data_IF_903397012380
#
_entry.id   IF_903397012380
#
_cell.length_a   1.000
_cell.length_b   1.000
_cell.length_c   1.000
_cell.angle_alpha   90.00
_cell.angle_beta   90.00
_cell.angle_gamma   90.00
#
_symmetry.space_group_name_H-M   'P 1'
#
loop_
_entity.id
_entity.type
_entity.pdbx_description
1 polymer ?
#
# COMPACT_ATOMS: atom_id res chain seq x y z
N UNK A 1 -3.96 -8.42 29.86
CA UNK A 1 -4.11 -7.61 30.66
C UNK A 1 -3.19 -6.64 31.67
N UNK A 2 -2.07 -6.55 31.32
CA UNK A 2 -0.71 -6.18 32.50
C UNK A 2 0.60 -5.29 31.52
N UNK A 3 0.14 -5.02 30.49
CA UNK A 3 1.27 -4.51 29.85
C UNK A 3 1.48 -2.66 30.19
N UNK A 4 0.37 -2.23 30.33
CA UNK A 4 -0.02 -0.84 30.22
C UNK A 4 0.57 0.51 30.96
N UNK A 5 1.13 -0.24 32.46
CA UNK A 5 1.71 0.50 33.41
C UNK A 5 3.04 0.37 33.50
N UNK A 6 3.93 -0.30 33.05
CA UNK A 6 5.55 -0.84 32.81
C UNK A 6 6.21 0.37 32.70
N UNK A 7 7.45 0.88 33.90
CA UNK A 7 8.31 1.87 33.16
C UNK A 7 9.20 1.08 31.85
N UNK A 8 9.78 2.08 30.78
CA UNK A 8 10.27 1.83 29.57
C UNK A 8 11.52 0.50 29.78
N UNK A 9 12.20 0.80 31.00
CA UNK A 9 13.01 -0.26 31.38
C UNK A 9 12.28 -1.58 31.04
N UNK A 10 11.32 -1.95 31.85
CA UNK A 10 11.00 -3.07 31.94
C UNK A 10 10.08 -3.64 30.74
N UNK A 11 10.37 -2.80 30.18
CA UNK A 11 9.63 -3.14 28.60
C UNK A 11 10.51 -3.61 27.43
N UNK A 12 11.80 -3.28 27.65
CA UNK A 12 13.33 -3.19 27.22
C UNK A 12 13.78 -4.22 27.72
N UNK A 13 13.40 -5.12 29.09
CA UNK A 13 13.75 -6.12 29.65
C UNK A 13 12.94 -7.22 28.98
N UNK A 14 11.49 -7.04 29.26
CA UNK A 14 10.51 -7.92 28.23
C UNK A 14 10.58 -8.17 26.90
N UNK A 15 10.70 -7.88 26.21
CA UNK A 15 11.03 -7.58 24.68
C UNK A 15 13.03 -8.53 24.34
N UNK A 16 14.01 -8.33 25.37
CA UNK A 16 14.39 -8.78 25.47
C UNK A 16 14.53 -9.92 25.57
N UNK A 17 14.20 -10.72 26.72
CA UNK A 17 13.76 -11.88 27.00
C UNK A 17 13.16 -12.84 26.40
N UNK A 18 12.22 -12.17 25.92
CA UNK A 18 11.05 -12.85 25.07
C UNK A 18 12.06 -13.01 23.75
N UNK A 19 13.10 -12.41 23.40
CA UNK A 19 13.63 -12.53 22.22
C UNK A 19 14.89 -13.74 22.49
N UNK A 20 14.90 -14.20 23.58
CA UNK A 20 16.04 -15.47 23.79
C UNK A 20 17.10 -14.57 23.98
N UNK A 21 17.74 -13.22 24.14
CA UNK A 21 18.63 -12.67 24.60
C UNK A 21 19.23 -12.42 25.89
N UNK A 22 20.75 -12.97 26.50
CA UNK A 22 20.87 -12.02 27.71
C UNK A 22 21.64 -10.71 27.65
N UNK A 23 21.15 -10.25 28.73
CA UNK A 23 21.88 -8.46 28.26
C UNK A 23 23.24 -8.69 28.17
N UNK A 24 23.96 -9.58 28.09
CA UNK A 24 25.30 -9.34 27.64
C UNK A 24 25.16 -9.72 25.91
N UNK A 25 24.59 -10.22 25.30
CA UNK A 25 24.45 -10.22 23.76
C UNK A 25 23.66 -9.12 23.62
N UNK A 26 22.53 -8.67 24.37
CA UNK A 26 22.00 -7.33 24.09
C UNK A 26 23.01 -6.17 24.04
N UNK A 27 23.89 -6.28 25.21
CA UNK A 27 24.60 -5.21 25.25
C UNK A 27 25.56 -5.38 24.48
N UNK A 28 26.22 -6.49 23.54
CA UNK A 28 26.76 -6.08 22.24
C UNK A 28 26.76 -5.95 21.36
N UNK A 29 24.88 -5.83 20.85
CA UNK A 29 24.13 -5.69 19.73
C UNK A 29 24.15 -4.44 19.28
N UNK A 30 23.95 -3.60 20.83
CA UNK A 30 23.92 -2.22 20.56
C UNK A 30 25.03 -1.33 20.78
N UNK A 31 26.37 -2.06 21.17
CA UNK A 31 27.58 -1.25 21.36
C UNK A 31 27.39 -0.80 22.76
N UNK A 32 27.01 -1.61 23.80
CA UNK A 32 27.02 -0.72 25.28
C UNK A 32 27.01 -2.17 25.95
N UNK A 33 27.97 -1.22 27.44
CA UNK A 33 28.04 -2.10 28.46
C UNK A 33 27.02 -2.86 28.79
N UNK A 34 26.62 -4.53 29.36
CA UNK A 34 25.84 -5.24 30.04
C UNK A 34 25.14 -4.07 31.87
N UNK A 35 26.27 -3.26 32.08
CA UNK A 35 25.97 -2.95 33.40
C UNK A 35 25.07 -1.38 32.81
N UNK A 36 25.22 -1.20 31.44
CA UNK A 36 24.53 -0.06 30.79
C UNK A 36 22.54 -0.11 30.93
N UNK A 37 22.88 -1.19 30.43
CA UNK A 37 21.55 -2.25 29.96
C UNK A 37 21.04 -2.71 31.29
N UNK A 38 21.43 -3.49 32.35
CA UNK A 38 21.04 -3.68 33.50
C UNK A 38 20.45 -2.25 34.22
N UNK A 39 21.39 -0.82 33.97
CA UNK A 39 20.52 0.37 34.80
C UNK A 39 19.37 0.31 34.01
N UNK A 40 19.05 0.60 32.80
CA UNK A 40 18.28 0.75 32.23
C UNK A 40 16.95 -0.08 32.36
N UNK A 41 17.17 -1.29 32.27
CA UNK A 41 16.38 -2.51 32.39
C UNK A 41 15.47 -2.20 33.71
N UNK A 42 16.64 -1.55 35.00
CA UNK A 42 15.97 -1.21 36.43
C UNK A 42 15.78 -0.12 36.76
N UNK A 43 15.65 0.88 35.51
CA UNK A 43 15.03 2.04 35.20
C UNK A 43 15.80 3.31 36.11
N UNK A 44 16.73 2.92 36.80
CA UNK A 44 17.80 3.87 37.34
C UNK A 44 18.23 4.87 36.25
N UNK A 45 18.77 4.12 35.16
CA UNK A 45 19.02 4.99 34.00
C UNK A 45 18.08 5.47 32.94
N UNK A 46 17.46 7.02 33.10
CA UNK A 46 16.14 7.30 31.94
C UNK A 46 16.61 7.15 30.70
N UNK A 47 15.42 6.62 29.49
CA UNK A 47 15.87 7.18 28.00
C UNK A 47 15.29 8.23 27.88
N UNK A 48 16.12 9.11 27.76
CA UNK A 48 15.40 11.05 27.37
C UNK A 48 15.68 10.86 25.66
N UNK A 49 16.72 10.05 25.28
CA UNK A 49 16.78 10.39 23.91
C UNK A 49 16.16 10.00 22.83
N UNK A 50 15.62 9.82 21.99
CA UNK A 50 14.71 9.29 20.80
C UNK A 50 15.67 8.39 20.12
N UNK A 51 16.66 8.96 19.97
CA UNK A 51 17.49 7.95 19.15
C UNK A 51 17.83 6.90 19.72
N UNK A 52 18.18 7.08 20.46
CA UNK A 52 18.75 5.96 21.79
C UNK A 52 17.69 4.82 22.01
N UNK A 53 15.96 4.98 21.91
CA UNK A 53 14.92 4.26 21.98
C UNK A 53 14.92 3.62 20.69
N UNK A 54 14.92 4.18 19.43
CA UNK A 54 15.05 3.25 17.89
C UNK A 54 15.94 2.91 18.14
N UNK A 55 16.94 2.94 18.33
CA UNK A 55 18.32 2.15 17.98
C UNK A 55 17.87 0.49 18.94
N UNK A 56 17.30 0.71 20.45
CA UNK A 56 17.12 -0.06 21.00
C UNK A 56 15.50 -1.00 20.76
N UNK A 57 15.21 -0.37 19.97
CA UNK A 57 13.55 -0.98 19.37
C UNK A 57 13.97 -1.45 17.96
N UNK A 58 15.14 -1.42 17.24
CA UNK A 58 15.82 -1.97 16.17
C UNK A 58 16.51 -3.09 16.73
N UNK A 59 17.27 -2.95 17.43
CA UNK A 59 17.60 -4.39 17.81
C UNK A 59 17.15 -5.42 18.69
N UNK A 60 15.94 -4.90 19.19
CA UNK A 60 14.76 -5.79 19.42
C UNK A 60 13.80 -6.25 18.35
N UNK A 61 13.69 -5.66 17.80
CA UNK A 61 13.08 -5.92 16.58
C UNK A 61 11.64 -5.96 16.91
N UNK A 62 11.58 -4.73 17.49
CA UNK A 62 10.14 -3.95 17.70
C UNK A 62 10.20 -2.21 17.56
N UNK A 63 9.04 -1.69 17.00
CA UNK A 63 8.67 -0.58 17.01
C UNK A 63 8.72 0.31 18.32
N UNK A 64 9.37 1.41 18.10
CA UNK A 64 9.89 2.53 19.31
C UNK A 64 8.39 2.82 20.16
N UNK A 65 7.27 3.30 19.49
CA UNK A 65 6.33 3.32 20.12
C UNK A 65 5.53 1.79 21.22
N UNK A 66 6.20 1.09 21.18
CA UNK A 66 5.91 0.13 21.75
C UNK A 66 6.88 -0.34 23.10
N UNK A 67 8.05 0.32 23.06
CA UNK A 67 9.13 0.85 24.31
C UNK A 67 8.68 1.96 24.64
N UNK A 68 8.07 3.06 24.27
CA UNK A 68 7.62 3.68 24.97
C UNK A 68 6.10 3.80 25.53
N UNK A 69 5.60 2.55 25.39
CA UNK A 69 4.52 2.37 26.14
C UNK A 69 3.59 3.42 25.62
N UNK A 70 3.59 3.56 24.71
CA UNK A 70 2.74 4.02 23.25
C UNK A 70 1.75 2.86 22.65
N UNK A 71 0.77 2.31 23.13
CA UNK A 71 0.40 0.91 22.29
C UNK A 71 0.28 2.02 20.92
N UNK A 72 0.24 1.15 19.96
CA UNK A 72 -0.14 1.23 18.58
C UNK A 72 -1.24 2.16 18.70
N UNK A 73 -1.32 3.50 18.79
CA UNK A 73 -2.42 4.28 18.83
C UNK A 73 -3.73 3.53 18.24
N UNK A 74 -4.85 3.48 19.27
CA UNK A 74 -6.12 2.73 18.83
C UNK A 74 -6.41 4.05 18.88
N UNK A 75 -6.51 3.80 16.70
CA UNK A 75 -7.43 5.69 16.36
C UNK A 75 -8.68 5.39 16.90
N UNK A 76 -9.21 6.48 17.73
CA UNK A 76 -10.49 6.45 17.57
C UNK A 76 -10.88 6.05 16.32
N UNK A 77 -12.41 5.22 16.35
CA UNK A 77 -12.65 5.46 15.10
C UNK A 77 -13.28 6.69 14.14
N UNK A 78 -11.96 6.66 12.85
CA UNK A 78 -12.23 7.80 12.41
C UNK A 78 -13.27 7.49 11.17
N UNK A 79 -14.50 8.12 11.38
CA UNK A 79 -15.23 8.23 10.30
C UNK A 79 -15.03 8.44 8.82
N UNK A 80 -14.52 7.24 8.53
CA UNK A 80 -13.93 7.38 6.65
C UNK A 80 -12.22 6.07 7.17
N UNK A 81 -12.03 5.63 7.60
CA UNK A 81 -10.61 4.62 7.97
C UNK A 81 -11.59 3.56 8.03
N UNK A 82 -10.72 2.15 8.36
CA UNK A 82 -11.09 0.72 8.31
C UNK A 82 -10.43 0.89 9.74
N UNK A 83 -11.36 0.45 10.84
CA UNK A 83 -11.26 -0.01 11.64
C UNK A 83 -10.78 -1.05 12.23
N UNK A 84 -9.45 -1.36 13.07
CA UNK A 84 -8.56 -2.89 13.48
C UNK A 84 -9.56 -4.16 13.24
N UNK A 85 -10.99 -4.30 13.58
CA UNK A 85 -11.60 -5.09 13.99
C UNK A 85 -12.15 -5.41 11.92
N UNK A 86 -11.87 -4.87 11.01
CA UNK A 86 -12.57 -4.73 9.69
C UNK A 86 -11.55 -5.65 9.38
N UNK A 87 -10.01 -4.76 9.56
CA UNK A 87 -8.47 -5.53 9.10
C UNK A 87 -8.22 -6.62 9.64
N UNK A 88 -8.32 -7.06 10.63
CA UNK A 88 -8.88 -8.14 11.45
C UNK A 88 -9.30 -9.63 10.97
N UNK A 89 -11.04 -9.31 10.25
CA UNK A 89 -11.51 -9.87 9.42
C UNK A 89 -11.35 -10.60 8.29
N UNK A 90 -10.33 -9.03 7.35
CA UNK A 90 -9.75 -9.59 6.64
C UNK A 90 -9.05 -10.32 6.48
N UNK A 91 -7.70 -10.22 7.39
CA UNK A 91 -7.03 -11.32 7.83
C UNK A 91 -7.42 -12.29 8.38
N UNK A 92 -8.72 -12.93 9.19
CA UNK A 92 -8.90 -13.82 9.46
C UNK A 92 -9.00 -14.63 7.91
N UNK A 93 -9.85 -13.93 6.78
CA UNK A 93 -10.20 -14.28 5.93
C UNK A 93 -9.20 -14.52 4.85
N UNK A 94 -8.34 -14.16 4.82
CA UNK A 94 -6.84 -14.19 4.74
C UNK A 94 -5.71 -15.45 4.61
N UNK A 95 -6.38 -16.33 5.94
CA UNK A 95 -5.66 -16.57 6.64
C UNK A 95 -6.44 -18.27 6.67
N UNK A 96 -7.66 -18.29 6.46
CA UNK A 96 -8.28 -19.55 6.21
C UNK A 96 -7.72 -20.56 4.97
N UNK A 97 -7.72 -21.42 5.12
CA UNK A 97 -7.35 -22.70 4.26
C UNK A 97 -8.50 -23.19 4.00
N UNK A 98 -9.23 -23.04 3.19
CA UNK A 98 -10.76 -23.10 2.68
C UNK A 98 -10.45 -25.33 2.24
N UNK A 99 -9.38 -25.47 1.81
CA UNK A 99 -9.14 -26.49 1.22
C UNK A 99 -8.82 -27.45 2.43
N UNK A 100 -8.24 -26.80 3.83
CA UNK A 100 -8.56 -27.57 4.94
C UNK A 100 -9.94 -28.07 5.54
N UNK A 101 -10.63 -27.10 5.05
CA UNK A 101 -12.32 -27.07 5.27
C UNK A 101 -13.31 -27.84 5.26
N UNK A 102 -12.81 -28.62 4.06
CA UNK A 102 -13.18 -29.91 3.46
C UNK A 102 -13.01 -31.22 4.47
N UNK A 103 -11.96 -31.02 5.30
CA UNK A 103 -11.95 -31.99 6.48
C UNK A 103 -12.54 -31.81 7.76
N UNK A 104 -12.96 -30.90 8.06
CA UNK A 104 -13.87 -30.10 8.95
C UNK A 104 -15.02 -29.77 8.76
N UNK A 105 -15.84 -30.46 8.61
CA UNK A 105 -17.39 -30.53 8.48
C UNK A 105 -18.07 -29.55 8.82
N UNK A 106 -17.74 -28.54 8.05
CA UNK A 106 -18.15 -27.14 8.01
C UNK A 106 -19.76 -27.10 6.92
N UNK A 107 -20.46 -26.47 7.85
CA UNK A 107 -21.75 -26.57 7.16
C UNK A 107 -21.87 -25.92 5.73
N UNK A 108 -22.35 -26.71 4.89
CA UNK A 108 -22.98 -26.20 3.25
C UNK A 108 -23.31 -24.86 3.10
N UNK A 109 -22.02 -24.27 2.70
CA UNK A 109 -22.38 -22.54 2.06
C UNK A 109 -22.97 -22.89 0.58
N UNK A 110 -24.60 -22.49 0.46
CA UNK A 110 -24.80 -21.98 -0.78
C UNK A 110 -24.03 -21.76 -1.86
N UNK A 111 -23.32 -21.52 -3.14
CA UNK A 111 -22.71 -21.16 -3.86
C UNK A 111 -23.24 -19.66 -5.07
N UNK A 112 -22.50 -18.50 -4.06
CA UNK A 112 -23.23 -17.84 -4.58
C UNK A 112 -22.98 -17.14 -6.77
N UNK A 113 -24.07 -17.01 -7.16
CA UNK A 113 -24.20 -17.64 -8.57
C UNK A 113 -23.00 -16.36 -9.15
N UNK A 114 -22.35 -16.69 -10.07
CA UNK A 114 -21.23 -16.31 -11.12
C UNK A 114 -21.23 -14.70 -11.18
N UNK A 115 -22.31 -14.30 -11.87
CA UNK A 115 -23.13 -13.53 -12.28
C UNK A 115 -23.15 -12.29 -11.07
N UNK A 116 -23.57 -12.83 -10.11
CA UNK A 116 -23.59 -11.84 -9.25
C UNK A 116 -22.59 -11.49 -8.25
N UNK A 117 -21.71 -12.13 -8.28
CA UNK A 117 -20.00 -12.01 -8.01
C UNK A 117 -19.57 -11.38 -8.84
N UNK A 118 -19.74 -11.27 -9.97
CA UNK A 118 -19.07 -10.42 -11.06
C UNK A 118 -19.41 -8.91 -10.71
N UNK A 119 -20.75 -8.63 -10.22
CA UNK A 119 -20.99 -7.52 -10.65
C UNK A 119 -20.61 -7.04 -8.57
N UNK A 120 -20.75 -8.01 -7.59
CA UNK A 120 -19.81 -7.27 -6.17
C UNK A 120 -18.85 -6.87 -6.38
N UNK A 121 -17.77 -7.37 -7.40
CA UNK A 121 -16.50 -7.43 -7.47
C UNK A 121 -15.93 -5.63 -8.16
N UNK A 122 -17.12 -5.69 -8.96
CA UNK A 122 -17.00 -4.37 -9.73
C UNK A 122 -17.43 -3.72 -8.63
N UNK A 123 -18.38 -3.55 -8.40
CA UNK A 123 -18.96 -2.36 -7.79
C UNK A 123 -17.55 -2.32 -6.14
N UNK A 124 -16.87 -3.05 -5.87
CA UNK A 124 -15.82 -3.34 -5.02
C UNK A 124 -15.18 -2.26 -5.69
N UNK A 125 -14.56 -2.69 -6.85
CA UNK A 125 -13.38 -2.08 -7.79
C UNK A 125 -13.85 -0.36 -7.60
N UNK A 126 -15.23 0.08 -7.84
CA UNK A 126 -15.74 1.36 -8.28
C UNK A 126 -15.33 2.12 -6.82
N UNK A 127 -15.79 1.35 -5.55
CA UNK A 127 -15.78 1.82 -4.58
C UNK A 127 -14.13 1.90 -4.15
N UNK A 128 -13.63 1.54 -4.53
CA UNK A 128 -11.77 1.31 -4.24
C UNK A 128 -11.31 2.76 -4.88
N UNK A 129 -11.44 2.92 -6.18
CA UNK A 129 -11.47 4.10 -7.08
C UNK A 129 -11.61 5.54 -6.64
N UNK A 130 -13.09 5.17 -6.26
CA UNK A 130 -13.42 6.20 -5.38
C UNK A 130 -12.80 6.59 -3.87
N UNK A 131 -12.28 5.89 -3.36
CA UNK A 131 -11.48 5.88 -2.15
C UNK A 131 -12.33 5.53 -1.04
N UNK A 132 -13.51 4.67 -1.65
CA UNK A 132 -14.77 4.53 0.02
C UNK A 132 -13.83 3.20 0.30
N UNK A 133 -13.04 2.95 1.32
CA UNK A 133 -12.13 2.18 2.23
C UNK A 133 -12.95 1.30 2.80
N UNK A 134 -13.91 1.83 3.69
CA UNK A 134 -15.00 1.27 4.44
C UNK A 134 -16.00 0.27 4.05
N UNK A 135 -16.09 1.01 2.84
CA UNK A 135 -17.25 0.18 1.86
C UNK A 135 -16.51 -0.95 1.22
N UNK A 136 -15.26 -0.57 0.95
CA UNK A 136 -14.23 -1.93 0.05
C UNK A 136 -13.55 -2.81 1.12
N UNK A 137 -13.28 -2.78 2.68
CA UNK A 137 -13.53 -3.44 3.28
C UNK A 137 -14.45 -4.60 3.91
N UNK A 138 -15.83 -3.86 3.70
CA UNK A 138 -17.20 -4.75 3.81
C UNK A 138 -17.52 -5.56 2.84
N UNK A 139 -17.13 -4.89 1.66
CA UNK A 139 -17.03 -6.31 0.36
C UNK A 139 -16.09 -7.14 0.53
N UNK A 140 -15.05 -6.84 0.33
CA UNK A 140 -13.74 -7.81 0.30
C UNK A 140 -14.28 -8.96 1.58
N UNK A 141 -15.04 -8.80 2.74
CA UNK A 141 -14.68 -9.60 4.22
C UNK A 141 -15.98 -10.95 2.62
N UNK A 142 -17.02 -10.05 2.65
CA UNK A 142 -18.01 -11.05 1.48
C UNK A 142 -17.16 -11.72 0.99
N UNK A 143 -17.06 -11.38 -0.54
CA UNK A 143 -15.92 -11.51 -1.61
C UNK A 143 -15.40 -12.52 -1.01
N UNK A 144 -14.15 -12.71 -0.04
CA UNK A 144 -13.35 -13.52 0.23
C UNK A 144 -13.83 -15.04 0.50
N UNK A 145 -15.12 -14.49 1.03
CA UNK A 145 -15.86 -15.87 1.90
C UNK A 145 -16.34 -16.71 0.58
N UNK A 146 -16.78 -15.91 -0.40
CA UNK A 146 -18.27 -16.63 -1.46
C UNK A 146 -17.42 -16.99 -2.73
N UNK A 147 -16.64 -16.16 -2.93
CA UNK A 147 -15.89 -16.34 -4.25
C UNK A 147 -15.13 -17.97 -4.26
N UNK A 148 -14.25 -18.56 -3.16
CA UNK A 148 -13.69 -19.49 -3.43
C UNK A 148 -15.09 -21.14 -3.77
N UNK A 149 -16.06 -21.03 -2.90
CA UNK A 149 -16.81 -21.30 -2.96
C UNK A 149 -17.91 -21.91 -4.36
N UNK A 150 -18.10 -20.55 -4.75
CA UNK A 150 -17.79 -20.35 -6.29
C UNK A 150 -17.12 -21.16 -7.25
N UNK A 151 -15.93 -21.38 -7.26
CA UNK A 151 -14.85 -21.56 -7.43
C UNK A 151 -15.20 -23.43 -7.64
N UNK A 152 -15.40 -24.30 -6.54
CA UNK A 152 -16.20 -25.14 -6.05
C UNK A 152 -17.25 -25.90 -6.68
N UNK A 153 -17.99 -24.80 -6.77
CA UNK A 153 -19.46 -25.57 -7.24
C UNK A 153 -19.74 -24.35 -8.17
N UNK A 154 -19.72 -24.23 -9.55
CA UNK A 154 -19.28 -22.95 -10.28
C UNK A 154 -21.29 -23.29 -10.45
N UNK A 155 -22.09 -21.62 -10.81
CA UNK A 155 -23.42 -21.66 -10.93
C UNK A 155 -23.42 -20.48 -11.52
N UNK A 156 -23.61 -20.55 -12.92
CA UNK A 156 -24.00 -19.45 -13.90
C UNK A 156 -22.71 -19.33 -14.89
N UNK A 157 -21.50 -19.78 -14.95
CA UNK A 157 -20.43 -20.05 -15.52
C UNK A 157 -19.37 -21.13 -14.94
N UNK A 158 -18.30 -20.64 -15.14
CA UNK A 158 -17.04 -21.76 -15.03
C UNK A 158 -16.31 -21.73 -13.94
N UNK A 159 -15.92 -22.54 -13.74
CA UNK A 159 -14.47 -22.69 -12.01
C UNK A 159 -13.62 -21.82 -12.29
N UNK A 160 -13.08 -21.39 -13.79
CA UNK A 160 -12.04 -20.51 -14.47
C UNK A 160 -13.04 -18.96 -13.97
N UNK A 161 -13.84 -18.46 -14.51
CA UNK A 161 -14.73 -17.73 -14.12
C UNK A 161 -14.57 -17.17 -12.80
N UNK A 162 -15.20 -17.86 -12.11
CA UNK A 162 -14.46 -17.52 -10.31
C UNK A 162 -13.39 -17.66 -9.54
N UNK A 163 -12.28 -18.26 -10.54
CA UNK A 163 -10.94 -18.20 -10.29
C UNK A 163 -10.50 -16.52 -10.50
N UNK A 164 -11.02 -15.93 -12.01
CA UNK A 164 -10.50 -14.77 -12.16
C UNK A 164 -11.34 -13.57 -11.45
N UNK A 165 -12.15 -13.40 -11.08
CA UNK A 165 -12.91 -12.93 -10.40
C UNK A 165 -12.12 -13.05 -8.53
N UNK A 166 -11.91 -14.15 -8.41
CA UNK A 166 -10.45 -14.54 -7.21
C UNK A 166 -9.67 -13.89 -7.05
N UNK A 167 -9.05 -13.58 -8.56
CA UNK A 167 -7.80 -12.89 -8.52
C UNK A 167 -7.94 -11.48 -8.35
N UNK A 168 -9.52 -11.04 -8.65
CA UNK A 168 -9.50 -9.18 -8.84
C UNK A 168 -9.94 -9.16 -7.26
N UNK A 169 -10.56 -9.97 -6.73
CA UNK A 169 -10.82 -9.52 -5.21
C UNK A 169 -9.47 -9.81 -3.78
N UNK A 170 -8.59 -10.69 -4.26
CA UNK A 170 -7.05 -10.74 -3.94
C UNK A 170 -6.56 -9.50 -4.25
N UNK A 171 -6.18 -8.78 -5.60
CA UNK A 171 -5.79 -7.76 -5.86
C UNK A 171 -6.59 -6.63 -4.91
N UNK A 172 -7.39 -6.31 -4.94
CA UNK A 172 -8.49 -5.56 -4.05
C UNK A 172 -7.65 -5.38 -2.63
N UNK A 173 -7.57 -6.60 -2.10
CA UNK A 173 -7.66 -6.92 -0.85
C UNK A 173 -5.89 -6.39 -0.15
N UNK A 174 -4.90 -6.96 -1.82
CA UNK A 174 -3.22 -6.64 -1.64
C UNK A 174 -3.56 -5.06 -1.49
N UNK A 175 -3.89 -4.29 -2.55
CA UNK A 175 -3.72 -3.11 -2.24
C UNK A 175 -4.42 -1.97 -1.24
N UNK A 176 -5.18 -2.88 -0.74
CA UNK A 176 -5.97 -2.20 0.46
C UNK A 176 -4.72 -2.29 1.44
N UNK A 177 -4.87 -3.36 2.13
CA UNK A 177 -4.06 -3.86 3.24
C UNK A 177 -2.83 -3.01 2.79
N UNK A 178 -2.10 -3.16 1.73
CA UNK A 178 -0.15 -1.90 1.22
C UNK A 178 -0.54 -0.73 2.18
N UNK A 179 -1.76 -0.53 1.55
CA UNK A 179 -2.40 1.56 1.62
C UNK A 179 -2.08 1.61 3.44
N UNK A 180 -2.76 0.83 3.87
CA UNK A 180 -2.90 0.67 5.53
C UNK A 180 -1.62 0.39 6.05
N UNK A 181 -0.32 -0.29 5.39
CA UNK A 181 0.64 -0.08 6.24
C UNK A 181 0.86 -1.77 6.52
N UNK A 182 -0.33 -2.99 6.46
CA UNK A 182 -0.04 -3.65 6.75
C UNK A 182 0.79 -4.76 5.14
N UNK A 183 2.23 -4.56 5.46
CA UNK A 183 2.62 -5.14 4.31
C UNK A 183 2.53 -6.83 4.46
N UNK A 184 2.80 -7.38 5.06
CA UNK A 184 2.87 -8.90 5.45
C UNK A 184 1.73 -9.38 4.65
N UNK A 185 0.49 -9.32 5.35
CA UNK A 185 -1.03 -9.42 4.83
C UNK A 185 -1.19 -8.93 3.27
N UNK A 186 -0.55 -7.80 2.79
CA UNK A 186 -0.32 -7.44 1.48
C UNK A 186 0.37 -8.62 0.40
N UNK A 187 1.02 -8.65 1.05
CA UNK A 187 1.96 -9.87 0.41
C UNK A 187 0.90 -11.57 0.39
N UNK A 188 0.71 -11.93 1.02
CA UNK A 188 -0.24 -13.09 1.40
C UNK A 188 -1.34 -12.79 0.28
N UNK A 189 -2.34 -11.42 0.41
CA UNK A 189 -2.95 -11.35 -0.64
C UNK A 189 -2.53 -11.94 -1.92
N UNK A 190 -1.00 -11.25 -2.40
CA UNK A 190 -1.24 -10.36 -3.80
C UNK A 190 -0.22 -12.21 -4.06
N UNK A 191 0.35 -13.47 -3.51
CA UNK A 191 0.97 -14.27 -3.44
C UNK A 191 -0.62 -15.15 -4.48
N UNK A 192 -2.13 -15.14 -3.20
CA UNK A 192 -3.37 -15.91 -3.51
C UNK A 192 -4.05 -15.14 -4.70
N UNK A 193 -3.72 -14.04 -5.19
CA UNK A 193 -4.06 -13.27 -6.21
C UNK A 193 -3.25 -14.12 -7.71
N UNK A 194 -1.76 -14.50 -7.89
CA UNK A 194 -1.39 -15.11 -8.51
C UNK A 194 -2.05 -16.31 -8.44
N UNK A 195 -1.99 -17.76 -7.49
CA UNK A 195 -2.33 -18.47 -7.08
C UNK A 195 -3.76 -18.76 -8.05
N UNK A 196 -4.34 -17.84 -7.59
CA UNK A 196 -5.92 -17.59 -8.31
C UNK A 196 -5.91 -17.80 -9.93
N UNK A 197 -4.90 -16.44 -10.25
CA UNK A 197 -5.12 -16.11 -11.71
C UNK A 197 -4.00 -17.24 -12.70
N UNK A 198 -3.40 -18.14 -12.38
CA UNK A 198 -3.17 -19.36 -12.76
C UNK A 198 -3.95 -20.46 -13.00
N UNK A 199 -5.48 -20.12 -12.20
CA UNK A 199 -6.68 -21.35 -12.50
C UNK A 199 -7.73 -20.55 -13.44
N UNK A 200 -7.40 -19.25 -13.78
CA UNK A 200 -8.43 -18.80 -14.74
C UNK A 200 -7.74 -18.57 -15.86
N UNK A 201 -8.72 -18.22 -16.95
CA UNK A 201 -7.68 -18.51 -18.53
C UNK A 201 -7.47 -16.51 -19.02
N UNK A 202 -7.13 -16.42 -18.30
CA UNK A 202 -6.69 -14.42 -18.60
C UNK A 202 -5.81 -14.38 -18.28
N UNK A 203 -4.66 -14.19 -19.12
CA UNK A 203 -3.33 -14.22 -19.29
C UNK A 203 -3.07 -12.42 -18.66
N UNK A 204 -3.87 -11.45 -19.32
CA UNK A 204 -3.62 -10.06 -18.77
C UNK A 204 -4.10 -10.04 -17.02
N UNK A 205 -5.07 -10.37 -16.91
CA UNK A 205 -5.18 -10.73 -15.64
C UNK A 205 -4.09 -11.07 -14.22
N UNK A 206 -3.36 -12.42 -14.86
CA UNK A 206 -2.47 -12.96 -14.46
C UNK A 206 -0.90 -12.00 -14.50
N UNK A 207 -1.00 -11.09 -15.54
CA UNK A 207 -0.26 -10.14 -15.94
C UNK A 207 -0.35 -8.82 -14.88
N UNK A 208 -1.75 -8.53 -14.66
CA UNK A 208 -1.61 -7.19 -13.94
C UNK A 208 -1.76 -7.94 -12.39
N UNK A 209 -1.67 -9.09 -11.96
CA UNK A 209 -1.56 -9.32 -10.46
C UNK A 209 -0.71 -9.82 -10.52
N UNK A 210 0.63 -10.09 -11.00
CA UNK A 210 1.62 -9.67 -10.90
C UNK A 210 2.57 -8.24 -10.47
N UNK A 211 1.89 -7.35 -10.91
CA UNK A 211 2.37 -5.81 -10.04
C UNK A 211 1.57 -5.50 -8.50
N UNK A 212 0.76 -6.69 -7.83
CA UNK A 212 0.42 -6.73 -6.71
C UNK A 212 1.62 -7.13 -5.79
N UNK A 213 2.34 -8.52 -6.09
CA UNK A 213 3.57 -8.87 -5.89
C UNK A 213 4.91 -8.08 -5.62
N UNK A 214 4.73 -7.33 -6.71
CA UNK A 214 5.83 -6.18 -6.42
C UNK A 214 5.63 -4.98 -5.73
N UNK A 215 4.56 -4.39 -5.88
CA UNK A 215 4.43 -3.62 -4.96
C UNK A 215 4.29 -4.35 -3.37
N UNK A 216 4.07 -5.39 -2.82
CA UNK A 216 4.01 -6.06 -1.77
C UNK A 216 5.88 -6.10 -1.06
N UNK A 217 6.41 -6.50 -2.56
CA UNK A 217 8.05 -6.41 -2.16
C UNK A 217 8.39 -5.17 -1.90
N UNK A 218 8.13 -4.09 -2.64
CA UNK A 218 8.64 -3.04 -2.78
C UNK A 218 8.00 -2.22 -1.28
N UNK A 219 6.96 -2.53 -0.53
CA UNK A 219 6.28 -2.32 0.75
C UNK A 219 7.05 -2.92 2.11
N UNK A 220 7.95 -3.95 1.63
CA UNK A 220 9.06 -5.07 2.32
C UNK A 220 10.34 -4.57 2.07
N UNK A 221 10.67 -3.24 1.18
CA UNK A 221 12.02 -3.14 1.09
C UNK A 221 12.70 -3.85 -0.03
N UNK A 222 12.32 -4.48 -0.76
CA UNK A 222 12.80 -5.35 -1.88
C UNK A 222 12.84 -4.91 -3.31
N UNK A 223 13.23 -3.57 -3.49
CA UNK A 223 12.85 -2.99 -4.35
C UNK A 223 13.74 -3.69 -6.04
N UNK A 224 14.81 -4.43 -6.22
CA UNK A 224 15.52 -4.59 -7.03
C UNK A 224 14.85 -6.44 -7.67
N UNK A 225 13.86 -6.97 -6.55
CA UNK A 225 13.24 -8.38 -6.77
C UNK A 225 12.15 -7.72 -7.81
N UNK A 226 11.21 -6.30 -7.03
CA UNK A 226 10.11 -6.07 -7.47
C UNK A 226 10.40 -5.40 -9.12
N UNK A 227 11.34 -4.49 -9.19
CA UNK A 227 12.02 -4.13 -10.36
C UNK A 227 12.34 -5.49 -11.32
N UNK A 228 12.67 -6.53 -11.20
CA UNK A 228 13.21 -7.53 -12.21
C UNK A 228 11.67 -8.55 -12.21
N UNK A 229 10.95 -8.67 -11.57
CA UNK A 229 9.63 -9.31 -11.82
C UNK A 229 8.62 -8.49 -12.83
N UNK A 230 8.15 -6.99 -12.24
CA UNK A 230 7.79 -6.09 -13.48
C UNK A 230 8.51 -6.62 -14.88
N UNK A 231 9.85 -6.59 -15.02
CA UNK A 231 10.49 -5.97 -16.16
C UNK A 231 10.16 -7.19 -16.70
N UNK A 232 10.20 -8.64 -16.03
CA UNK A 232 10.15 -10.08 -16.70
C UNK A 232 9.19 -10.34 -17.10
N UNK A 233 7.73 -10.13 -16.78
CA UNK A 233 6.75 -10.08 -17.19
C UNK A 233 6.13 -8.98 -18.15
N UNK A 234 6.27 -7.96 -17.62
CA UNK A 234 6.06 -6.84 -19.35
C UNK A 234 7.06 -7.95 -20.71
N UNK A 235 7.92 -8.02 -20.68
CA UNK A 235 9.20 -9.16 -21.65
C UNK A 235 8.21 -9.77 -22.48
N UNK A 236 7.91 -10.60 -21.15
CA UNK A 236 6.91 -11.97 -21.78
C UNK A 236 5.46 -11.77 -22.24
N UNK A 237 4.97 -10.09 -22.23
CA UNK A 237 3.55 -9.97 -22.14
C UNK A 237 4.34 -9.94 -24.42
N UNK A 238 5.07 -9.20 -24.22
CA UNK A 238 5.36 -8.56 -25.89
C UNK A 238 5.83 -9.84 -26.62
N UNK A 239 6.68 -10.72 -26.10
CA UNK A 239 7.45 -12.04 -26.84
C UNK A 239 6.16 -12.62 -27.65
N UNK A 240 5.02 -13.08 -26.59
CA UNK A 240 3.54 -13.81 -26.85
C UNK A 240 2.98 -13.18 -27.68
N UNK A 241 2.72 -11.75 -27.66
CA UNK A 241 1.92 -11.18 -28.86
C UNK A 241 2.53 -11.13 -30.32
N UNK A 242 4.23 -11.98 -30.69
CA UNK A 242 4.82 -11.36 -31.80
C UNK A 242 5.05 -10.04 -32.29
N UNK A 243 4.82 -8.69 -31.98
CA UNK A 243 5.09 -7.43 -31.65
C UNK A 243 4.26 -6.81 -32.86
N UNK A 244 2.99 -7.74 -33.77
CA UNK A 244 2.27 -7.10 -34.12
C UNK A 244 0.54 -6.79 -33.59
N UNK A 245 0.50 -5.70 -33.86
CA UNK A 245 -1.44 -5.62 -33.28
C UNK A 245 -1.43 -5.36 -31.68
N UNK A 246 -0.91 -5.23 -30.61
CA UNK A 246 -1.30 -4.96 -29.27
C UNK A 246 -2.34 -4.81 -29.37
N UNK A 247 -3.62 -5.63 -28.74
CA UNK A 247 -4.87 -4.50 -28.21
C UNK A 247 -4.52 -3.59 -27.21
N UNK A 248 -5.70 -2.76 -26.76
CA UNK A 248 -5.06 -1.49 -25.81
C UNK A 248 -5.39 -2.29 -24.50
N UNK A 249 -5.96 -3.30 -24.13
CA UNK A 249 -5.63 -3.88 -23.26
C UNK A 249 -4.43 -4.62 -22.76
N UNK A 250 -3.78 -5.18 -23.54
CA UNK A 250 -2.50 -5.66 -23.41
C UNK A 250 -1.21 -4.44 -23.71
N UNK A 251 -1.69 -3.46 -24.37
CA UNK A 251 -0.90 -2.10 -24.22
C UNK A 251 -1.24 -1.50 -22.70
N UNK A 252 -1.84 -1.65 -22.14
CA UNK A 252 -2.56 -1.12 -20.59
C UNK A 252 -1.80 -1.71 -19.33
N UNK A 253 -1.73 -3.27 -19.74
CA UNK A 253 -1.30 -4.28 -18.91
C UNK A 253 0.33 -4.18 -19.00
N UNK A 254 0.76 -4.01 -20.42
CA UNK A 254 2.09 -3.53 -20.33
C UNK A 254 2.94 -2.14 -19.40
N UNK A 255 2.09 -1.22 -20.48
CA UNK A 255 2.44 0.09 -19.60
C UNK A 255 2.68 0.03 -17.98
N UNK A 256 1.07 -0.55 -17.30
CA UNK A 256 1.29 -0.61 -16.26
C UNK A 256 2.21 -1.05 -15.27
N UNK A 257 3.29 -2.44 -15.75
CA UNK A 257 4.06 -3.13 -15.68
C UNK A 257 5.75 -2.60 -15.69
N UNK A 258 5.35 -1.30 -16.79
CA UNK A 258 6.87 -0.73 -16.79
C UNK A 258 6.50 0.19 -15.64
N UNK A 259 5.70 1.00 -15.46
CA UNK A 259 5.30 1.78 -14.41
C UNK A 259 5.46 1.34 -12.55
N UNK A 260 5.35 0.07 -12.41
CA UNK A 260 5.79 -0.38 -11.62
C UNK A 260 6.96 -0.75 -11.08
N UNK A 261 7.53 -1.40 -12.40
CA UNK A 261 9.27 -1.39 -12.62
C UNK A 261 9.85 0.03 -12.08
N UNK A 262 9.38 1.42 -13.04
CA UNK A 262 10.18 2.57 -12.83
C UNK A 262 9.77 2.58 -11.31
N UNK A 263 8.77 3.14 -10.53
CA UNK A 263 8.59 3.29 -9.48
C UNK A 263 9.95 2.27 -8.26
N UNK A 264 9.84 1.11 -8.57
CA UNK A 264 10.85 0.35 -8.19
C UNK A 264 12.22 0.46 -8.23
N UNK A 265 12.74 0.84 -9.47
CA UNK A 265 14.24 1.67 -9.30
C UNK A 265 14.22 2.65 -8.93
N UNK A 266 13.43 3.86 -8.82
CA UNK A 266 13.30 4.94 -7.96
C UNK A 266 13.48 5.00 -6.59
N UNK A 267 12.65 4.00 -6.16
CA UNK A 267 12.88 3.53 -4.80
C UNK A 267 14.22 2.78 -4.24
N UNK A 268 14.67 2.71 -5.41
CA UNK A 268 16.48 2.07 -4.91
C UNK A 268 17.52 2.96 -5.22
N UNK A 269 17.15 3.81 -5.72
CA UNK A 269 18.01 5.30 -6.51
C UNK A 269 18.20 4.68 -7.48
N UNK A 270 17.94 4.10 -8.47
CA UNK A 270 18.41 4.07 -9.89
C UNK A 270 17.54 4.87 -11.01
N UNK A 271 18.04 6.05 -11.04
CA UNK A 271 17.37 6.92 -11.61
C UNK A 271 17.51 6.87 -13.45
N UNK A 272 18.25 6.37 -13.53
CA UNK A 272 18.52 5.91 -15.31
C UNK A 272 17.83 4.70 -15.42
N UNK A 273 17.47 3.69 -14.98
CA UNK A 273 16.63 2.81 -14.87
C UNK A 273 14.89 3.50 -15.05
N UNK A 274 15.07 3.78 -13.63
CA UNK A 274 13.61 4.61 -14.05
C UNK A 274 13.22 5.18 -14.87
N UNK A 275 13.78 6.16 -15.62
CA UNK A 275 13.80 7.34 -16.67
C UNK A 275 13.82 6.58 -18.04
N UNK A 276 14.35 5.17 -18.36
CA UNK A 276 13.99 4.27 -19.59
C UNK A 276 13.07 3.64 -18.95
N UNK A 277 12.84 3.33 -18.06
CA UNK A 277 10.84 2.24 -17.98
C UNK A 277 9.81 3.41 -17.97
N UNK A 278 9.90 4.61 -17.78
CA UNK A 278 9.05 5.83 -17.71
C UNK A 278 8.88 6.45 -18.94
N UNK A 279 10.43 6.01 -20.05
CA UNK A 279 10.22 6.36 -21.31
C UNK A 279 9.62 5.56 -22.17
N UNK A 280 9.56 4.14 -21.75
CA UNK A 280 9.29 3.15 -22.70
C UNK A 280 7.71 3.02 -22.56
N UNK A 281 7.38 3.73 -21.32
CA UNK A 281 5.41 3.71 -21.07
C UNK A 281 5.11 4.48 -21.59
N UNK A 282 5.73 5.81 -21.77
CA UNK A 282 5.71 7.06 -22.40
C UNK A 282 4.81 6.56 -24.13
N UNK A 283 6.07 5.75 -24.47
CA UNK A 283 6.02 5.49 -25.86
C UNK A 283 4.61 4.37 -25.64
N UNK A 284 4.52 3.00 -25.13
CA UNK A 284 3.61 2.35 -25.25
C UNK A 284 1.76 3.55 -25.09
N UNK A 285 2.16 4.23 -23.91
CA UNK A 285 0.90 5.37 -23.63
C UNK A 285 0.60 6.38 -24.74
N UNK A 286 1.71 6.63 -25.24
CA UNK A 286 1.69 7.16 -27.10
C UNK A 286 0.87 6.41 -27.92
N UNK A 287 0.96 5.03 -27.94
CA UNK A 287 0.21 4.14 -28.85
C UNK A 287 -1.42 4.21 -28.96
N UNK A 288 -1.22 3.89 -27.39
CA UNK A 288 -3.05 4.25 -26.73
C UNK A 288 -3.34 4.88 -27.28
N UNK A 289 -2.92 6.51 -27.13
CA UNK A 289 -2.96 7.57 -27.78
C UNK A 289 -4.50 8.69 -26.60
N UNK A 290 -4.51 7.31 -25.32
CA UNK A 290 -5.74 7.88 -24.45
C UNK A 290 -5.53 7.81 -22.58
N UNK A 291 -5.94 8.51 -21.81
CA UNK A 291 -5.65 7.30 -20.45
C UNK A 291 -7.35 6.41 -20.98
N UNK A 292 -6.92 5.48 -20.11
CA UNK A 292 -8.09 3.94 -20.31
C UNK A 292 -8.10 3.63 -18.94
N UNK A 293 -9.21 3.07 -18.22
CA UNK A 293 -8.90 2.23 -17.26
C UNK A 293 -8.80 0.26 -17.62
N UNK A 294 -8.15 -0.45 -18.64
CA UNK A 294 -8.36 -1.70 -18.68
C UNK A 294 -7.98 -2.13 -17.31
N UNK A 295 -8.01 -3.45 -16.94
CA UNK A 295 -7.77 -4.40 -15.37
C UNK A 295 -7.57 -3.09 -14.43
N UNK A 296 -8.48 -2.02 -14.73
CA UNK A 296 -7.85 -1.27 -13.43
C UNK A 296 -6.45 -0.22 -13.62
N UNK A 297 -6.26 -0.88 -14.35
CA UNK A 297 -4.64 -0.15 -14.08
C UNK A 297 -4.78 1.57 -14.47
N UNK A 298 -5.63 2.52 -14.54
CA UNK A 298 -5.13 3.91 -15.15
C UNK A 298 -4.51 3.78 -15.99
N UNK A 299 -3.92 3.58 -16.94
CA UNK A 299 -2.82 3.38 -18.02
C UNK A 299 -3.30 4.42 -19.30
N UNK A 300 -2.36 5.35 -19.26
CA UNK A 300 -2.26 6.55 -20.25
C UNK A 300 -1.14 7.69 -20.23
N UNK A 301 -1.27 8.39 -20.86
CA UNK A 301 0.01 9.52 -21.06
C UNK A 301 -0.40 10.05 -19.95
N UNK A 302 -1.92 10.79 -19.26
CA UNK A 302 -1.73 11.39 -17.83
C UNK A 302 -0.93 10.36 -16.64
N UNK A 303 -1.42 9.56 -16.71
CA UNK A 303 -1.27 8.48 -15.35
C UNK A 303 0.74 8.32 -15.69
N UNK A 304 0.73 8.22 -16.66
CA UNK A 304 2.52 8.19 -16.94
C UNK A 304 3.51 9.41 -16.19
N UNK A 305 2.87 11.03 -16.70
CA UNK A 305 3.38 11.98 -16.12
C UNK A 305 2.84 11.91 -14.43
N UNK A 306 2.36 11.28 -14.06
CA UNK A 306 2.34 11.01 -12.77
C UNK A 306 2.72 10.18 -12.10
N UNK A 307 3.33 9.16 -12.29
CA UNK A 307 4.75 8.10 -12.10
C UNK A 307 5.79 9.06 -12.19
N UNK A 308 5.93 9.19 -13.03
CA UNK A 308 6.87 10.47 -13.81
C UNK A 308 7.35 11.17 -12.07
N UNK A 309 6.49 12.06 -11.91
CA UNK A 309 6.69 12.96 -10.87
C UNK A 309 6.40 11.95 -9.26
N UNK A 310 5.99 11.27 -9.69
CA UNK A 310 6.19 10.15 -8.17
C UNK A 310 7.65 9.43 -8.16
N UNK A 311 8.18 9.51 -9.28
CA UNK A 311 9.61 8.76 -9.09
C UNK A 311 10.73 9.80 -9.17
N UNK A 312 10.63 11.13 -9.25
CA UNK A 312 11.09 12.35 -9.14
C UNK A 312 11.00 12.49 -7.43
N UNK A 313 9.62 12.50 -6.43
CA UNK A 313 9.53 12.62 -5.16
C UNK A 313 10.42 11.21 -4.66
N UNK A 314 10.37 10.02 -4.91
CA UNK A 314 11.50 8.80 -4.42
C UNK A 314 12.58 9.26 -4.40
N UNK A 315 12.90 9.80 -5.46
CA UNK A 315 14.45 10.14 -5.66
C UNK A 315 15.13 11.84 -5.11
N UNK A 316 14.04 12.17 -4.17
CA UNK A 316 14.05 13.38 -4.00
C UNK A 316 14.23 14.94 -4.51
N UNK A 317 13.77 14.35 -5.77
CA UNK A 317 13.94 15.43 -6.92
C UNK A 317 12.93 16.37 -6.52
N UNK A 318 12.64 17.11 -5.56
CA UNK A 318 10.92 17.62 -5.92
C UNK A 318 10.64 19.05 -6.45
N UNK A 319 11.70 19.36 -6.84
CA UNK A 319 11.24 20.95 -8.32
C UNK A 319 11.32 20.03 -9.09
N UNK A 320 12.14 18.93 -9.22
CA UNK A 320 11.39 18.34 -11.19
C UNK A 320 10.14 17.77 -11.12
N UNK A 321 9.68 17.44 -9.83
CA UNK A 321 8.56 16.58 -9.56
C UNK A 321 7.38 17.72 -9.47
N UNK A 322 6.99 18.48 -9.53
CA UNK A 322 6.60 19.76 -9.32
C UNK A 322 6.81 20.79 -11.07
N UNK A 323 7.40 20.44 -11.65
CA UNK A 323 7.88 21.21 -13.03
C UNK A 323 7.09 19.87 -13.66
N UNK A 324 6.88 18.30 -13.19
CA UNK A 324 6.17 17.94 -14.43
C UNK A 324 5.01 17.69 -13.93
N UNK A 325 4.35 18.23 -12.92
CA UNK A 325 2.96 18.75 -12.51
C UNK A 325 2.50 19.83 -12.92
N UNK A 326 3.17 21.02 -13.41
CA UNK A 326 2.41 21.98 -13.82
C UNK A 326 2.56 21.72 -15.61
N UNK A 327 2.70 21.02 -15.76
CA UNK A 327 2.93 20.41 -17.51
C UNK A 327 1.71 19.70 -17.32
N UNK A 328 0.89 18.71 -16.50
CA UNK A 328 -0.32 18.06 -16.59
C UNK A 328 -1.43 19.21 -17.15
N UNK A 329 -2.51 18.72 -18.04
CA UNK A 329 -3.43 19.82 -17.75
C UNK A 329 -4.66 19.64 -17.43
N UNK A 330 -4.94 20.42 -16.21
CA UNK A 330 -6.31 20.11 -15.25
C UNK A 330 -7.30 19.49 -15.61
N UNK A 331 -7.71 19.64 -16.75
CA UNK A 331 -8.93 18.58 -17.44
C UNK A 331 -8.05 17.15 -17.71
N UNK A 332 -7.29 16.83 -18.12
CA UNK A 332 -6.74 15.56 -17.59
C UNK A 332 -6.66 14.90 -16.18
N UNK A 333 -6.17 15.68 -15.44
CA UNK A 333 -6.26 15.39 -14.44
C UNK A 333 -7.16 15.15 -13.43
N UNK A 334 -8.39 16.24 -14.31
CA UNK A 334 -9.50 15.80 -13.43
C UNK A 334 -10.54 14.84 -14.18
N UNK A 335 -10.44 13.87 -14.98
CA UNK A 335 -10.72 13.14 -15.60
C UNK A 335 -10.32 11.66 -14.86
N UNK A 336 -9.35 11.60 -14.45
CA UNK A 336 -8.79 10.26 -13.91
C UNK A 336 -9.57 10.09 -12.38
N UNK A 337 -9.61 8.53 -12.21
CA UNK A 337 -10.71 7.88 -10.87
C UNK A 337 -9.77 8.93 -9.82
N UNK A 338 -10.79 9.27 -8.67
CA UNK A 338 -10.35 10.03 -7.68
C UNK A 338 -9.36 9.33 -6.48
N UNK A 339 -9.06 8.16 -6.71
CA UNK A 339 -7.64 7.71 -5.94
C UNK A 339 -6.27 7.74 -6.64
N UNK A 340 -6.22 8.08 -7.83
CA UNK A 340 -5.44 8.42 -8.86
C UNK A 340 -4.76 9.95 -8.79
N UNK A 341 -5.93 10.72 -8.43
CA UNK A 341 -6.01 12.36 -7.94
C UNK A 341 -5.09 12.11 -6.66
N UNK A 342 -5.90 11.81 -5.92
CA UNK A 342 -5.54 11.67 -4.25
C UNK A 342 -3.90 11.76 -3.86
N UNK A 343 -3.95 10.40 -4.45
CA UNK A 343 -2.19 9.54 -4.90
C UNK A 343 -1.66 10.93 -4.88
N UNK A 344 -1.68 11.29 -6.20
CA UNK A 344 -0.72 12.26 -7.16
C UNK A 344 -0.71 13.73 -5.83
N UNK A 345 -1.77 14.53 -5.70
CA UNK A 345 -1.73 15.47 -4.34
C UNK A 345 -1.08 14.96 -3.30
N UNK A 346 -1.35 13.49 -3.14
CA UNK A 346 -0.31 13.34 -2.04
C UNK A 346 1.24 13.26 -2.13
N UNK A 347 1.50 12.76 -3.37
CA UNK A 347 3.31 13.20 -3.86
C UNK A 347 3.67 14.72 -3.86
N UNK A 348 2.51 15.57 -4.51
CA UNK A 348 2.89 16.84 -4.67
C UNK A 348 3.19 17.49 -3.19
N UNK A 349 2.36 17.11 -2.56
CA UNK A 349 3.00 17.24 -0.92
C UNK A 349 3.73 16.70 -0.35
N UNK A 350 4.36 16.07 -0.48
CA UNK A 350 5.79 15.58 -0.16
C UNK A 350 7.06 16.66 -0.88
N UNK A 351 6.57 16.35 -2.12
CA UNK A 351 7.33 17.55 -2.97
C UNK A 351 7.75 18.94 -2.46
N UNK A 352 6.40 19.06 -2.32
CA UNK A 352 6.78 20.69 -1.54
C UNK A 352 7.30 21.00 -0.50
N UNK A 353 7.28 19.59 0.68
CA UNK A 353 8.28 19.41 1.87
C UNK A 353 9.44 19.47 1.63
N UNK A 354 9.85 18.58 0.30
CA UNK A 354 11.26 18.52 -0.13
C UNK A 354 12.43 19.88 -0.44
N UNK A 355 11.44 20.79 -1.00
CA UNK A 355 11.89 22.18 -1.78
C UNK A 355 11.28 23.40 -0.39
N UNK A 356 10.83 22.54 0.22
CA UNK A 356 10.60 23.68 1.84
C UNK A 356 9.32 24.29 1.82
N UNK A 357 8.64 24.46 0.53
CA UNK A 357 7.09 25.38 -0.01
C UNK A 357 6.11 24.29 1.15
N UNK A 358 5.69 24.34 2.69
CA UNK A 358 5.00 24.13 3.57
C UNK A 358 3.74 24.82 3.35
N UNK A 359 3.48 25.80 2.87
CA UNK A 359 2.30 26.11 2.66
C UNK A 359 1.61 25.51 1.62
N UNK A 360 2.35 25.06 0.20
CA UNK A 360 1.97 24.90 -1.02
C UNK A 360 1.14 22.96 -0.52
N UNK A 361 2.71 22.37 0.20
CA UNK A 361 2.50 20.95 0.86
C UNK A 361 1.04 21.18 1.40
N UNK A 362 0.34 21.97 2.24
CA UNK A 362 -0.69 21.94 2.93
C UNK A 362 -1.67 22.21 2.15
N UNK A 363 -1.44 23.05 0.94
CA UNK A 363 -2.82 22.96 0.25
C UNK A 363 -2.91 21.94 -0.57
N UNK A 364 -1.60 20.79 -1.25
CA UNK A 364 -1.54 20.02 -1.82
C UNK A 364 -2.56 18.54 -1.01
N UNK A 365 -2.01 18.17 0.59
CA UNK A 365 -2.51 17.65 1.28
C UNK A 365 -4.65 17.93 1.07
N UNK A 366 -4.78 18.51 1.92
CA UNK A 366 -6.03 19.07 1.56
C UNK A 366 -6.79 18.71 0.45
N UNK A 367 -5.94 19.12 -0.80
CA UNK A 367 -6.74 18.97 -2.02
C UNK A 367 -6.53 17.41 -2.09
N UNK A 368 -5.62 16.24 -1.55
CA UNK A 368 -5.56 15.11 -1.88
C UNK A 368 -6.77 14.46 -1.22
N UNK A 369 -7.03 15.02 0.55
CA UNK A 369 -8.26 14.68 1.38
C UNK A 369 -9.34 14.95 0.86
N UNK A 370 -9.49 15.92 0.11
CA UNK A 370 -11.19 16.44 -0.84
C UNK A 370 -12.07 15.15 -1.73
N UNK A 371 -10.40 14.92 -2.63
CA UNK A 371 -10.62 13.93 -3.61
C UNK A 371 -10.97 12.18 -3.57
N UNK A 372 -10.27 11.72 -2.17
CA UNK A 372 -10.34 10.53 -1.84
C UNK A 372 -10.15 10.78 -0.05
N UNK A 373 -11.00 11.20 0.81
CA UNK A 373 -10.46 10.70 2.30
C UNK A 373 -9.95 9.86 2.70
N UNK A 374 -10.32 8.26 2.36
CA UNK A 374 -9.15 7.17 2.92
C UNK A 374 -8.06 7.30 2.54
N UNK A 375 -7.85 7.95 1.41
CA UNK A 375 -6.09 7.53 0.62
C UNK A 375 -5.51 8.43 1.71
N UNK A 376 -6.03 9.66 2.34
CA UNK A 376 -5.10 10.60 3.31
C UNK A 376 -4.85 10.09 4.66
N UNK A 377 -6.32 9.56 5.66
CA UNK A 377 -6.87 9.33 6.45
C UNK A 377 -6.31 8.31 6.96
N UNK A 378 -6.38 6.65 6.31
CA UNK A 378 -5.91 5.86 6.54
C UNK A 378 -4.42 5.52 6.43
N UNK A 379 -3.72 6.43 5.76
CA UNK A 379 -2.20 5.79 5.37
C UNK A 379 -1.20 6.06 6.64
N UNK A 380 -0.37 5.67 7.12
CA UNK A 380 0.45 6.00 8.22
C UNK A 380 1.06 6.61 7.53
N UNK A 381 2.03 6.70 6.42
CA UNK A 381 2.82 7.61 5.57
C UNK A 381 2.25 9.29 5.23
N UNK A 382 0.94 9.34 5.20
CA UNK A 382 0.07 10.57 4.66
C UNK A 382 -0.25 11.15 6.09
N UNK A 383 -0.16 10.15 7.65
CA UNK A 383 -0.66 10.98 9.01
C UNK A 383 0.74 11.22 9.37
N UNK A 384 2.18 10.81 9.05
CA UNK A 384 3.51 11.05 9.17
C UNK A 384 3.74 12.75 8.46
N UNK A 385 2.99 12.64 7.08
CA UNK A 385 3.34 13.72 6.68
C UNK A 385 2.57 14.98 7.07
N UNK A 386 1.39 15.30 7.77
CA UNK A 386 0.16 15.87 8.02
C UNK A 386 1.05 16.47 9.25
N UNK A 387 1.80 15.59 10.14
CA UNK A 387 2.41 15.99 11.30
C UNK A 387 3.80 16.57 10.73
N UNK A 388 5.11 16.24 10.09
CA UNK A 388 5.87 17.49 9.17
C UNK A 388 5.26 18.46 9.57
N UNK A 389 4.16 18.83 8.21
CA UNK A 389 3.88 19.94 7.72
C UNK A 389 3.21 20.67 8.97
N UNK A 390 2.49 20.38 9.97
CA UNK A 390 2.31 21.08 11.17
C UNK A 390 3.36 21.17 11.53
N UNK A 391 4.43 20.70 12.05
CA UNK A 391 5.80 21.05 12.88
C UNK A 391 6.56 22.13 11.86
N UNK A 392 6.64 21.91 10.87
CA UNK A 392 7.17 22.85 9.78
C UNK A 392 6.57 24.26 9.37
N UNK A 393 5.70 24.07 9.68
CA UNK A 393 4.53 25.33 9.25
C UNK A 393 4.38 26.53 10.33
N UNK A 394 5.17 27.75 9.75
CA UNK A 394 5.28 29.14 10.53
C UNK A 394 4.31 29.96 10.43
N UNK A 395 3.65 30.04 12.09
CA UNK A 395 2.38 30.48 12.24
C UNK A 395 1.25 29.98 12.30
N UNK A 396 -0.01 30.20 12.00
CA UNK A 396 -0.89 29.40 12.12
C UNK A 396 -0.95 28.69 11.13
N UNK A 397 -1.56 27.36 11.19
CA UNK A 397 -2.32 26.33 9.63
C UNK A 397 -3.14 26.96 9.25
N UNK A 398 -3.47 26.57 7.82
CA UNK A 398 -4.62 26.21 7.07
C UNK A 398 -5.54 25.96 7.97
N UNK A 399 -6.71 26.34 7.89
CA UNK A 399 -7.70 25.78 8.89
C UNK A 399 -8.42 24.56 8.50
N UNK A 400 -8.53 24.08 6.97
CA UNK A 400 -8.72 22.65 6.53
C UNK A 400 -7.62 21.74 6.76
N UNK A 401 -6.55 22.37 6.84
CA UNK A 401 -4.93 21.62 7.68
C UNK A 401 -5.56 21.06 8.97
N UNK A 402 -5.66 22.33 9.84
CA UNK A 402 -6.09 22.08 11.38
C UNK A 402 -6.90 20.39 11.37
N UNK A 403 -8.09 20.84 10.72
CA UNK A 403 -9.51 19.80 10.69
C UNK A 403 -8.98 18.83 10.33
N UNK A 404 -8.32 18.92 9.17
CA UNK A 404 -7.85 16.99 8.63
C UNK A 404 -7.13 16.71 9.82
N UNK A 405 -5.82 17.28 10.76
CA UNK A 405 -4.80 16.72 11.62
C UNK A 405 -5.97 16.23 13.09
N UNK A 406 -6.91 17.02 13.01
CA UNK A 406 -7.84 16.81 14.31
C UNK A 406 -8.62 15.49 13.81
N UNK A 407 -8.70 15.16 12.62
CA UNK A 407 -9.62 14.27 12.55
C UNK A 407 -9.09 13.14 12.23
N UNK A 408 -7.14 13.12 12.13
CA UNK A 408 -6.37 12.33 12.06
C UNK A 408 -6.12 11.74 13.38
N UNK A 409 -6.37 12.61 14.41
CA UNK A 409 -5.66 12.91 15.53
C UNK A 409 -4.02 12.93 15.77
N UNK A 410 -3.94 13.86 14.63
CA UNK A 410 -2.16 14.26 14.76
C UNK A 410 -2.05 15.50 15.61
N UNK A 411 -3.05 16.54 15.80
CA UNK A 411 -3.29 17.54 16.97
C UNK A 411 -4.04 16.41 18.70
N UNK A 412 -3.36 16.92 19.68
CA UNK A 412 -3.57 16.25 19.91
C UNK A 412 -3.94 17.14 21.26
#
# INVERSE_FOLDING_TARGET
>A
MESETQPMGRRVAYWRQRRGMSQQVFADRIGKSKSWVDKIERGVRRLDKYSVITELAEALSVDAGQLLGREPRRRPGLGGCLDQVEVESIRQSLERYERLGRFLEAAPIDPTPIPQLRGAVNYCWLAFEKGHYPVVARSLIQLLRDTPVAEDKPVGGTAADAAELMTQVYQIASTVLRKLGEAQLAWLAADRAISAANRGNDPLLAGIATTRVANALRALGRYQAALDLNVQVAHGLITETGGEASTPAEISVYGALLLQGAMAAALAGDSDTSDDLLDSASRAAGILGRDANYYYTSFGPTNVMLHRAAAFVELGEGADALAVHDRIPPAALADLVAERRSHHHLDMSRACVQVGDIEMAGRHLVTADRNAPSEIRCRPHAIELIDQILHRTKGEPLPEMRRLAEEVGALS
#
